data_IF_020162419115
#
_entry.id   IF_020162419115
#
_cell.length_a   1.000
_cell.length_b   1.000
_cell.length_c   1.000
_cell.angle_alpha   90.00
_cell.angle_beta   90.00
_cell.angle_gamma   90.00
#
_symmetry.space_group_name_H-M   'P 1'
#
loop_
_entity.id
_entity.type
_entity.pdbx_description
1 polymer ?
#
# COMPACT_ATOMS: atom_id res chain seq x y z
N UNK A 1 -22.17 -11.52 -1.65
CA UNK A 1 -20.57 -10.99 -1.62
C UNK A 1 -19.73 -11.71 -0.97
N UNK A 2 -18.41 -11.91 -1.46
CA UNK A 2 -17.29 -12.48 -0.59
C UNK A 2 -16.67 -11.62 0.63
N UNK A 3 -15.99 -12.08 1.31
CA UNK A 3 -15.31 -11.11 2.41
C UNK A 3 -13.86 -10.58 1.46
N UNK A 4 -13.48 -11.00 0.24
CA UNK A 4 -12.10 -10.60 -0.73
C UNK A 4 -12.96 -9.94 -1.52
N UNK A 5 -14.35 -10.19 -1.74
CA UNK A 5 -15.00 -8.56 -3.58
C UNK A 5 -14.88 -7.48 -2.35
N UNK A 6 -15.63 -7.84 -0.95
CA UNK A 6 -15.87 -7.08 0.13
C UNK A 6 -15.36 -5.42 0.12
N UNK A 7 -13.73 -6.20 0.19
CA UNK A 7 -12.19 -5.49 0.83
C UNK A 7 -12.29 -4.58 -0.20
N UNK A 8 -11.81 -5.37 -1.21
CA UNK A 8 -11.81 -4.77 -2.71
C UNK A 8 -12.40 -3.61 -2.89
N UNK A 9 -13.65 -3.74 -3.18
CA UNK A 9 -15.10 -2.50 -3.41
C UNK A 9 -13.75 -1.21 -2.47
N UNK A 10 -14.22 -1.64 -1.06
CA UNK A 10 -13.19 -0.63 -0.12
C UNK A 10 -12.21 -0.01 -0.07
N UNK A 11 -10.98 -1.36 -0.61
CA UNK A 11 -10.12 -0.53 -1.41
C UNK A 11 -10.07 0.94 -2.52
N UNK A 12 -10.87 0.20 -3.52
CA UNK A 12 -10.70 1.15 -4.27
C UNK A 12 -11.53 2.37 -3.66
N UNK A 13 -12.76 2.37 -3.55
CA UNK A 13 -13.71 3.55 -2.40
C UNK A 13 -12.35 4.35 -1.40
N UNK A 14 -11.74 3.75 -1.17
CA UNK A 14 -10.35 4.59 0.19
C UNK A 14 -10.05 5.58 -0.35
N UNK A 15 -9.23 4.73 -1.85
CA UNK A 15 -8.11 5.11 -2.20
C UNK A 15 -8.00 5.45 -3.50
N UNK A 16 -8.72 6.62 -3.57
CA UNK A 16 -9.38 7.03 -5.21
C UNK A 16 -7.92 7.79 -6.16
N UNK A 17 -7.98 7.47 -7.58
CA UNK A 17 -7.07 7.75 -7.80
C UNK A 17 -5.62 6.94 -7.51
N UNK A 18 -5.59 6.08 -7.01
CA UNK A 18 -4.33 4.99 -6.83
C UNK A 18 -4.56 3.40 -7.82
N UNK A 19 -4.74 3.75 -8.82
CA UNK A 19 -4.79 2.05 -9.53
C UNK A 19 -3.65 1.43 -9.47
N UNK A 20 -2.49 1.48 -9.31
CA UNK A 20 -1.56 0.52 -8.95
C UNK A 20 -1.04 0.01 -7.55
N UNK A 21 -2.00 0.60 -6.92
CA UNK A 21 -2.29 0.13 -5.02
C UNK A 21 -3.24 -1.10 -5.73
N UNK A 22 -4.52 -0.12 -6.09
CA UNK A 22 -5.80 -1.33 -6.41
C UNK A 22 -5.19 -2.61 -7.51
N UNK A 23 -4.78 -2.79 -7.93
CA UNK A 23 -4.38 -3.48 -8.57
C UNK A 23 -3.68 -4.50 -7.96
N UNK A 24 -2.51 -4.00 -7.61
CA UNK A 24 -1.49 -5.01 -6.66
C UNK A 24 -2.79 -5.53 -5.47
N UNK A 25 -3.16 -4.66 -4.45
CA UNK A 25 -4.40 -5.58 -4.03
C UNK A 25 -4.91 -6.60 -4.61
N UNK A 26 -5.51 -6.30 -5.86
CA UNK A 26 -6.52 -7.04 -6.43
C UNK A 26 -5.80 -8.62 -7.00
N UNK A 27 -4.26 -8.42 -7.25
CA UNK A 27 -3.61 -9.87 -7.09
C UNK A 27 -3.20 -10.39 -6.06
N UNK A 28 -3.16 -9.98 -5.57
CA UNK A 28 -2.64 -10.84 -4.03
C UNK A 28 -3.70 -11.14 -3.39
N UNK A 29 -5.16 -10.90 -3.31
CA UNK A 29 -5.87 -10.90 -2.74
C UNK A 29 -6.83 -11.92 -3.47
N UNK A 30 -6.79 -12.26 -4.72
CA UNK A 30 -7.54 -12.95 -5.72
C UNK A 30 -6.56 -14.21 -5.39
N UNK A 31 -5.29 -14.51 -5.04
CA UNK A 31 -4.57 -15.33 -5.23
C UNK A 31 -4.55 -16.18 -3.89
N UNK A 32 -4.63 -15.89 -2.66
CA UNK A 32 -5.50 -15.99 -1.57
C UNK A 32 -6.97 -16.21 -1.25
N UNK A 33 -7.96 -16.58 -2.20
CA UNK A 33 -9.15 -16.30 -2.46
C UNK A 33 -9.41 -17.17 -1.98
N UNK A 34 -9.05 -18.45 -2.33
CA UNK A 34 -9.12 -19.87 -1.59
C UNK A 34 -8.78 -20.38 -0.02
N UNK A 35 -8.01 -19.95 -0.01
CA UNK A 35 -7.83 -20.03 1.96
C UNK A 35 -8.29 -19.33 2.78
N UNK A 36 -8.72 -17.81 2.43
CA UNK A 36 -9.25 -16.74 2.82
C UNK A 36 -11.34 -17.37 3.17
N UNK A 37 -11.47 -17.45 2.06
CA UNK A 37 -12.73 -18.10 1.68
C UNK A 37 -13.25 -19.49 2.49
N UNK A 38 -12.34 -20.08 2.72
CA UNK A 38 -12.22 -21.20 3.31
C UNK A 38 -12.22 -21.32 5.11
N UNK A 39 -12.42 -19.99 5.51
CA UNK A 39 -12.14 -19.84 6.69
C UNK A 39 -12.56 -18.70 7.09
N UNK A 40 -13.28 -17.86 6.43
CA UNK A 40 -13.97 -16.76 6.37
C UNK A 40 -14.46 -15.78 7.62
N UNK A 41 -15.24 -16.60 8.38
CA UNK A 41 -15.40 -16.30 9.35
C UNK A 41 -14.82 -15.77 10.32
N UNK A 42 -13.77 -16.82 10.49
CA UNK A 42 -12.41 -16.30 11.38
C UNK A 42 -11.42 -15.03 10.85
N UNK A 43 -11.44 -14.94 9.45
CA UNK A 43 -10.78 -13.91 8.96
C UNK A 43 -11.44 -12.27 9.30
N UNK A 44 -12.75 -12.43 8.86
CA UNK A 44 -13.72 -11.43 8.98
C UNK A 44 -13.84 -11.12 10.90
N UNK A 45 -13.38 -11.67 11.21
CA UNK A 45 -13.71 -11.83 13.31
C UNK A 45 -12.46 -11.02 13.28
N UNK A 46 -11.53 -11.19 13.09
CA UNK A 46 -10.36 -10.60 13.25
C UNK A 46 -9.72 -9.21 12.31
N UNK A 47 -10.40 -8.89 11.76
CA UNK A 47 -10.33 -7.85 10.36
C UNK A 47 -8.96 -7.99 9.83
N UNK A 48 -8.77 -9.15 8.75
CA UNK A 48 -7.66 -9.71 8.48
C UNK A 48 -7.43 -8.81 7.57
N UNK A 49 -8.01 -8.65 6.20
CA UNK A 49 -7.80 -7.83 5.07
C UNK A 49 -7.99 -6.66 5.38
N UNK A 50 -8.90 -6.23 6.07
CA UNK A 50 -8.80 -5.02 6.21
C UNK A 50 -7.69 -4.45 6.89
N UNK A 51 -6.58 -4.98 7.76
CA UNK A 51 -5.13 -4.71 8.59
C UNK A 51 -4.27 -4.76 7.49
N UNK A 52 -4.25 -5.80 5.89
CA UNK A 52 -3.41 -6.12 5.72
C UNK A 52 -3.57 -5.31 4.45
N UNK A 53 -4.29 -4.27 4.13
CA UNK A 53 -5.11 -3.47 3.03
C UNK A 53 -5.12 -2.02 3.69
N UNK A 54 -4.89 -1.38 5.21
CA UNK A 54 -4.51 -0.20 5.71
C UNK A 54 -3.05 -0.15 6.03
N UNK A 55 -2.34 0.90 5.88
CA UNK A 55 -1.27 1.04 6.19
C UNK A 55 -0.96 1.63 7.98
N UNK A 56 -0.34 1.17 8.40
CA UNK A 56 -0.15 1.64 9.85
C UNK A 56 0.12 3.62 10.02
N UNK A 57 0.90 3.78 9.04
CA UNK A 57 1.09 5.13 8.96
C UNK A 57 1.64 5.81 7.66
N UNK A 58 1.52 7.09 7.21
CA UNK A 58 1.91 7.92 6.33
C UNK A 58 2.40 8.43 6.48
N UNK A 59 3.85 8.74 6.34
CA UNK A 59 4.37 10.55 6.34
C UNK A 59 4.76 10.61 5.06
N UNK A 60 3.74 11.87 4.94
CA UNK A 60 4.14 12.69 3.48
C UNK A 60 4.95 14.32 4.26
N UNK A 61 6.34 14.29 3.47
CA UNK A 61 7.27 15.76 3.85
C UNK A 61 7.64 16.03 3.15
N UNK A 62 8.36 17.12 2.58
CA UNK A 62 8.51 18.25 1.78
C UNK A 62 9.82 18.27 1.42
N UNK A 63 10.39 18.38 0.21
CA UNK A 63 11.87 17.96 0.05
C UNK A 63 12.28 19.14 -1.13
N UNK A 64 12.45 20.27 -0.62
CA UNK A 64 13.35 21.40 -1.32
C UNK A 64 14.68 21.07 -1.98
N UNK A 65 14.70 21.50 -3.29
CA UNK A 65 16.25 21.29 -3.24
C UNK A 65 16.89 22.07 -4.72
N UNK A 66 17.87 22.60 -4.71
CA UNK A 66 18.32 23.77 -6.08
C UNK A 66 18.71 22.72 -6.91
N UNK A 67 18.48 22.94 -7.94
CA UNK A 67 18.76 22.29 -9.65
C UNK A 67 20.32 23.12 -10.06
N UNK A 68 20.68 22.20 -11.21
CA UNK A 68 21.99 22.68 -12.02
C UNK A 68 21.82 24.29 -12.19
N UNK A 69 20.24 25.09 -12.03
CA UNK A 69 20.38 26.29 -13.03
C UNK A 69 19.63 27.19 -11.76
N UNK A 70 20.07 26.54 -10.36
CA UNK A 70 20.19 27.67 -9.50
C UNK A 70 18.38 27.96 -9.21
N UNK A 71 17.72 27.22 -9.56
CA UNK A 71 16.81 27.20 -8.97
C UNK A 71 15.66 26.06 -7.82
N UNK A 72 14.95 27.03 -6.98
CA UNK A 72 14.57 26.23 -6.28
C UNK A 72 13.51 24.79 -6.25
N UNK A 73 13.77 24.21 -6.12
CA UNK A 73 12.48 22.83 -6.80
C UNK A 73 12.08 22.48 -5.52
N UNK A 74 10.48 22.01 -5.28
CA UNK A 74 10.06 21.30 -4.28
C UNK A 74 9.49 20.12 -5.10
N UNK A 75 9.92 18.80 -4.17
CA UNK A 75 9.28 17.64 -4.61
C UNK A 75 8.66 17.08 -3.24
N UNK A 76 7.75 15.82 -3.11
CA UNK A 76 6.68 15.57 -2.36
C UNK A 76 7.76 14.04 -1.53
N UNK A 77 8.47 14.10 -0.44
CA UNK A 77 8.68 12.73 -0.30
C UNK A 77 7.50 11.89 0.26
N UNK A 78 7.30 10.32 0.55
CA UNK A 78 6.40 9.69 0.95
C UNK A 78 7.07 8.47 1.77
N UNK A 79 7.03 7.94 3.28
CA UNK A 79 6.88 7.24 3.76
C UNK A 79 5.87 6.33 3.95
N UNK A 80 5.63 4.92 3.29
CA UNK A 80 4.49 4.02 4.13
C UNK A 80 4.70 3.04 4.13
N UNK A 81 4.06 2.78 5.95
CA UNK A 81 4.80 1.98 6.67
C UNK A 81 3.39 0.87 6.71
N UNK A 82 3.31 -0.03 6.16
CA UNK A 82 2.22 -1.38 6.19
C UNK A 82 2.36 -1.99 7.10
N UNK A 83 3.57 -2.76 7.70
CA UNK A 83 3.60 -3.59 9.07
C UNK A 83 4.64 -3.73 9.54
N UNK A 84 4.96 -3.89 11.00
CA UNK A 84 5.95 -3.51 11.56
C UNK A 84 6.30 -4.87 12.82
N UNK A 85 5.13 -6.08 12.41
CA UNK A 85 5.17 -7.17 13.18
C UNK A 85 6.67 -8.02 13.60
N UNK A 86 7.17 -8.11 12.75
CA UNK A 86 8.56 -8.57 12.68
C UNK A 86 9.40 -7.71 12.98
N UNK A 87 9.54 -6.79 12.83
CA UNK A 87 10.78 -5.32 13.01
C UNK A 87 10.28 -4.10 12.65
N UNK A 88 11.27 -3.48 12.42
CA UNK A 88 11.05 -1.89 11.71
C UNK A 88 10.88 -2.03 10.33
N UNK A 89 10.07 -1.21 9.92
CA UNK A 89 9.79 -1.06 8.30
C UNK A 89 10.92 -1.00 7.63
N UNK A 90 11.33 -1.44 6.48
CA UNK A 90 12.35 -1.52 5.62
C UNK A 90 11.66 -1.74 3.88
N UNK A 91 12.45 -1.11 3.21
CA UNK A 91 11.77 -1.59 1.94
C UNK A 91 13.23 -0.49 0.97
N UNK A 92 12.68 -0.83 -0.13
CA UNK A 92 13.64 -0.15 -1.41
C UNK A 92 13.11 1.57 -1.65
N UNK A 93 14.07 2.20 -2.40
CA UNK A 93 13.79 3.38 -2.68
C UNK A 93 13.41 3.30 -4.21
N UNK A 94 12.85 4.53 -4.87
CA UNK A 94 12.09 4.65 -6.10
C UNK A 94 12.53 6.01 -6.37
N UNK A 95 13.69 6.42 -7.47
CA UNK A 95 13.73 7.63 -7.76
C UNK A 95 12.90 7.56 -9.40
N UNK A 96 11.97 8.30 -9.10
CA UNK A 96 11.39 8.50 -10.80
C UNK A 96 10.53 9.87 -10.56
N UNK A 97 10.09 10.52 -11.65
CA UNK A 97 9.65 11.45 -11.71
C UNK A 97 7.78 10.96 -11.83
N UNK A 98 7.60 9.85 -11.75
CA UNK A 98 6.37 9.05 -12.02
C UNK A 98 6.14 8.60 -10.49
N UNK A 99 6.79 8.58 -9.31
CA UNK A 99 6.83 8.31 -8.09
C UNK A 99 5.29 9.20 -7.21
N UNK A 100 4.38 8.28 -7.29
CA UNK A 100 3.37 8.89 -6.36
C UNK A 100 3.17 8.28 -5.26
N UNK A 101 1.98 8.88 -4.02
CA UNK A 101 1.55 7.90 -3.36
C UNK A 101 1.25 6.48 -3.19
N UNK A 102 0.29 6.33 -4.31
CA UNK A 102 -0.52 4.87 -5.04
C UNK A 102 0.71 4.20 -5.37
N UNK A 103 2.16 4.33 -5.78
CA UNK A 103 2.81 3.62 -6.15
C UNK A 103 3.54 3.45 -5.18
N UNK A 104 3.94 4.08 -4.31
CA UNK A 104 4.68 4.11 -2.95
C UNK A 104 3.63 3.00 -2.16
N UNK A 105 1.95 3.19 -2.02
CA UNK A 105 1.26 2.02 -1.20
C UNK A 105 1.54 0.51 -1.75
N UNK A 106 1.61 0.72 -3.34
CA UNK A 106 2.01 -0.74 -4.06
C UNK A 106 3.03 -1.17 -3.61
N UNK A 107 4.22 -0.76 -3.80
CA UNK A 107 5.71 -1.22 -3.10
C UNK A 107 5.86 -1.55 -2.00
N UNK A 108 5.15 -0.70 -0.68
CA UNK A 108 4.76 -0.85 0.34
C UNK A 108 4.30 -2.63 0.67
N UNK A 109 2.58 -2.26 -0.11
CA UNK A 109 1.65 -3.56 0.22
C UNK A 109 2.18 -4.83 -0.32
N UNK A 110 3.05 -4.69 -1.61
CA UNK A 110 3.83 -5.83 -2.17
C UNK A 110 5.27 -6.54 -1.28
N UNK A 111 5.69 -5.54 -0.38
CA UNK A 111 6.97 -5.67 0.37
C UNK A 111 6.33 -6.77 1.89
N UNK A 112 5.34 -6.90 2.30
CA UNK A 112 4.79 -8.07 3.59
C UNK A 112 4.31 -9.14 2.99
N UNK A 113 4.93 -9.14 1.69
CA UNK A 113 4.22 -10.56 1.46
C UNK A 113 5.65 -10.76 0.68
N UNK A 114 7.03 -10.77 0.68
CA UNK A 114 7.75 -11.07 0.30
C UNK A 114 8.76 -11.15 1.54
N UNK A 115 8.85 -11.03 2.92
CA UNK A 115 9.35 -11.18 3.47
C UNK A 115 8.48 -12.39 4.67
#
# INVERSE_FOLDING_TARGET
>A
MSYVDEILEKVIAKNPAQPEFHQAVKEVLESLRVVIEANEEHFRKEALLERLTTPERIIMFRVPWVDDKGQVQVNNGFRVQFNSAIGPYKGGLRFHPSVNLGIIKFLGFEQIFKN
#
